data_IF_154691063176
#
_entry.id   IF_154691063176
#
_cell.length_a   1.000
_cell.length_b   1.000
_cell.length_c   1.000
_cell.angle_alpha   90.00
_cell.angle_beta   90.00
_cell.angle_gamma   90.00
#
_symmetry.space_group_name_H-M   'P 1'
#
loop_
_entity.id
_entity.type
_entity.pdbx_description
1 polymer ?
#
# COMPACT_ATOMS: atom_id res chain seq x y z
N UNK A 1 5.65 12.10 9.02
CA UNK A 1 5.09 12.66 8.15
C UNK A 1 6.01 13.83 7.82
N UNK A 2 6.31 14.28 6.06
CA UNK A 2 6.77 15.16 6.02
C UNK A 2 5.97 16.25 5.95
N UNK A 3 4.66 16.35 6.08
CA UNK A 3 3.55 17.55 5.91
C UNK A 3 2.36 16.88 6.94
N UNK A 4 1.45 17.64 6.96
CA UNK A 4 0.22 17.17 8.00
C UNK A 4 -0.31 16.31 6.91
N UNK A 5 -1.60 15.51 7.49
CA UNK A 5 -2.56 14.61 7.18
C UNK A 5 -3.74 15.31 6.04
N UNK A 6 -3.88 16.71 6.06
CA UNK A 6 -4.84 16.99 5.17
C UNK A 6 -3.88 17.35 3.65
N UNK A 7 -2.70 18.14 4.26
CA UNK A 7 -1.42 18.08 2.86
C UNK A 7 -0.94 16.85 2.32
N UNK A 8 -1.33 16.02 2.71
CA UNK A 8 -0.81 14.49 2.50
C UNK A 8 -2.29 14.24 1.34
N UNK A 9 -3.42 14.77 1.79
CA UNK A 9 -4.16 13.61 0.81
C UNK A 9 -4.43 15.02 -0.42
N UNK A 10 -4.20 16.30 -0.40
CA UNK A 10 -4.04 17.14 -1.41
C UNK A 10 -3.01 16.63 -1.99
N UNK A 11 -2.04 16.09 -1.99
CA UNK A 11 -1.03 15.51 -3.00
C UNK A 11 -1.31 14.31 -3.33
N UNK A 12 -2.00 13.15 -2.69
CA UNK A 12 -2.51 12.56 -3.62
C UNK A 12 -3.31 12.57 -4.28
N UNK A 13 -4.20 13.18 -3.68
CA UNK A 13 -5.50 13.72 -4.97
C UNK A 13 -4.75 14.72 -6.52
N UNK A 14 -3.62 15.26 -5.88
CA UNK A 14 -3.15 15.84 -7.47
C UNK A 14 -2.47 14.15 -8.18
N UNK A 15 -2.26 13.72 -7.27
CA UNK A 15 -1.42 12.25 -8.34
C UNK A 15 -2.20 11.72 -9.47
N UNK A 16 -3.26 11.37 -8.46
CA UNK A 16 -4.38 10.72 -9.09
C UNK A 16 -4.97 11.72 -10.22
N UNK A 17 -5.22 12.97 -9.90
CA UNK A 17 -5.88 14.12 -11.61
C UNK A 17 -4.32 13.88 -12.59
N UNK A 18 -3.20 13.95 -12.06
CA UNK A 18 -2.21 13.93 -12.93
C UNK A 18 -1.99 12.03 -13.78
N UNK A 19 -2.01 11.15 -12.99
CA UNK A 19 -2.23 9.90 -13.23
C UNK A 19 -3.76 9.52 -14.58
N UNK A 20 -5.11 9.92 -14.04
CA UNK A 20 -6.13 9.98 -14.44
C UNK A 20 -6.35 10.64 -15.69
N UNK A 21 -5.03 11.47 -16.08
CA UNK A 21 -5.46 12.30 -17.12
C UNK A 21 -4.83 11.99 -18.88
N UNK A 22 -4.08 10.71 -18.14
CA UNK A 22 -3.39 9.28 -19.13
C UNK A 22 -4.18 8.45 -19.54
N UNK A 23 -5.19 8.25 -18.38
CA UNK A 23 -5.52 6.74 -18.90
C UNK A 23 -7.54 7.23 -18.80
N UNK A 24 -8.19 6.20 -19.49
CA UNK A 24 -9.42 6.16 -19.73
C UNK A 24 -10.30 5.35 -18.62
N UNK A 25 -9.60 3.77 -17.82
CA UNK A 25 -10.73 3.34 -17.00
C UNK A 25 -10.57 3.75 -15.43
N UNK A 26 -10.37 4.86 -15.01
CA UNK A 26 -10.26 5.27 -13.90
C UNK A 26 -10.78 7.01 -13.80
N UNK A 27 -11.78 7.19 -12.99
CA UNK A 27 -12.33 8.71 -12.42
C UNK A 27 -11.20 9.24 -11.70
N UNK A 28 -11.90 10.61 -12.63
CA UNK A 28 -11.15 11.72 -11.60
C UNK A 28 -12.23 12.11 -10.93
N UNK A 29 -11.91 12.17 -9.49
CA UNK A 29 -12.43 13.20 -8.63
C UNK A 29 -11.76 13.61 -7.37
N UNK A 30 -11.92 14.41 -6.88
CA UNK A 30 -11.15 14.50 -5.58
C UNK A 30 -11.72 14.16 -4.66
N UNK A 31 -11.27 13.25 -3.05
CA UNK A 31 -11.64 12.67 -1.73
C UNK A 31 -10.83 13.01 -1.05
N UNK A 32 -11.55 13.27 0.84
CA UNK A 32 -10.73 13.58 1.23
C UNK A 32 -10.71 12.28 2.64
N UNK A 33 -9.84 11.49 2.18
CA UNK A 33 -9.54 10.09 3.15
C UNK A 33 -10.02 10.40 4.85
N UNK A 34 -10.98 9.32 5.22
CA UNK A 34 -10.37 10.00 7.05
C UNK A 34 -9.40 9.32 7.81
N UNK A 35 -9.08 10.26 8.64
CA UNK A 35 -8.29 9.46 9.39
C UNK A 35 -9.20 8.29 10.68
N UNK A 36 -8.74 6.90 10.55
CA UNK A 36 -9.25 6.32 11.72
C UNK A 36 -9.02 6.70 12.87
N UNK A 37 -10.64 7.29 13.89
CA UNK A 37 -10.30 7.53 15.38
C UNK A 37 -9.75 6.61 15.72
N UNK A 38 -10.07 5.21 15.90
CA UNK A 38 -9.28 4.16 16.96
C UNK A 38 -7.62 3.68 16.21
N UNK A 39 -7.34 4.10 15.30
CA UNK A 39 -5.74 3.71 14.52
C UNK A 39 -5.10 2.75 15.17
N UNK A 40 -4.74 3.23 16.57
CA UNK A 40 -3.29 2.34 17.23
C UNK A 40 -4.52 0.98 17.55
N UNK A 41 -5.96 0.79 18.14
CA UNK A 41 -6.70 -0.61 18.38
C UNK A 41 -6.17 -1.35 16.92
N UNK A 42 -6.83 -0.73 15.94
CA UNK A 42 -6.55 -1.26 14.56
C UNK A 42 -5.75 -2.04 13.97
N UNK A 43 -4.45 -1.06 14.70
CA UNK A 43 -3.09 -1.60 14.24
C UNK A 43 -2.95 -3.25 14.88
N UNK A 44 -3.13 -3.53 15.28
CA UNK A 44 -3.46 -5.18 16.26
C UNK A 44 -3.59 -5.74 15.19
N UNK A 45 -5.17 -5.09 14.25
CA UNK A 45 -5.38 -6.04 13.28
C UNK A 45 -4.25 -6.28 11.92
N UNK A 46 -3.32 -5.62 11.59
CA UNK A 46 -2.68 -5.55 10.92
C UNK A 46 -3.06 -4.88 9.68
N UNK A 47 -4.03 -4.10 9.78
CA UNK A 47 -5.03 -3.17 8.93
C UNK A 47 -4.61 -2.00 8.71
N UNK A 48 -4.06 -1.23 7.50
CA UNK A 48 -3.49 0.22 7.06
C UNK A 48 -4.66 0.79 6.59
N UNK A 49 -5.67 0.53 5.97
CA UNK A 49 -6.65 1.28 5.48
C UNK A 49 -7.84 0.42 5.29
N UNK A 50 -9.16 1.41 5.00
CA UNK A 50 -10.22 0.74 5.02
C UNK A 50 -10.93 1.30 3.94
N UNK A 51 -11.68 1.04 2.83
CA UNK A 51 -12.61 1.30 1.83
C UNK A 51 -14.14 0.83 2.37
N UNK A 52 -15.00 1.63 2.89
CA UNK A 52 -16.54 1.29 3.23
C UNK A 52 -16.78 1.53 2.39
N UNK A 53 -17.65 0.07 1.62
CA UNK A 53 -18.62 -0.17 0.73
C UNK A 53 -19.91 0.78 0.84
N UNK A 54 -20.36 0.91 1.88
CA UNK A 54 -21.58 1.23 2.16
C UNK A 54 -21.70 2.82 2.13
N UNK A 55 -20.77 3.62 2.22
CA UNK A 55 -20.55 4.85 2.31
C UNK A 55 -19.78 5.43 1.26
N UNK A 56 -18.80 4.48 0.72
CA UNK A 56 -17.87 5.65 -0.35
C UNK A 56 -16.76 5.86 0.56
N UNK A 57 -16.35 5.70 1.63
CA UNK A 57 -15.28 6.26 2.56
C UNK A 57 -14.22 5.77 2.68
N UNK A 58 -12.75 6.22 2.10
CA UNK A 58 -11.64 5.58 2.19
C UNK A 58 -11.39 6.28 3.42
N UNK A 59 -10.48 5.24 4.43
CA UNK A 59 -10.32 5.92 5.80
C UNK A 59 -8.63 4.98 6.11
N UNK A 60 -8.45 5.62 6.79
CA UNK A 60 -6.74 5.62 7.13
C UNK A 60 -6.45 5.18 8.07
N UNK A 61 -5.78 4.14 8.50
CA UNK A 61 -5.13 4.11 10.05
C UNK A 61 -4.00 4.67 10.05
N UNK A 62 -3.99 5.97 10.70
CA UNK A 62 -2.73 6.88 11.07
C UNK A 62 -1.55 6.69 11.98
N UNK A 63 -1.45 5.75 12.81
CA UNK A 63 -0.78 5.20 13.67
C UNK A 63 0.17 4.39 13.19
N UNK A 64 0.17 4.12 11.86
CA UNK A 64 1.21 3.12 11.02
C UNK A 64 2.71 4.36 10.66
N UNK A 65 3.72 3.85 10.24
CA UNK A 65 4.81 4.67 9.99
C UNK A 65 4.69 5.31 8.72
N UNK A 66 4.71 6.15 8.89
CA UNK A 66 4.32 7.07 7.87
C UNK A 66 4.67 7.09 6.23
N UNK A 67 5.99 6.41 5.79
CA UNK A 67 6.09 6.77 4.53
C UNK A 67 5.00 5.10 3.99
N UNK A 68 4.68 4.86 5.19
CA UNK A 68 3.26 3.67 4.56
C UNK A 68 2.14 4.49 4.51
N UNK A 69 2.06 5.97 4.80
CA UNK A 69 0.45 6.17 4.94
C UNK A 69 0.39 6.85 3.06
N UNK A 70 1.47 7.35 2.03
CA UNK A 70 0.85 7.70 1.16
C UNK A 70 0.20 6.58 0.39
N UNK A 71 0.54 5.74 0.03
CA UNK A 71 0.87 4.55 -0.62
C UNK A 71 -1.00 3.81 0.05
N UNK A 72 -1.25 3.52 1.17
CA UNK A 72 -2.08 3.07 1.44
C UNK A 72 -3.28 4.08 1.49
N UNK A 73 -2.98 5.51 1.17
CA UNK A 73 -4.79 6.21 1.02
C UNK A 73 -4.69 6.51 -0.74
N UNK A 74 -3.54 6.33 -1.19
CA UNK A 74 -3.93 5.69 -2.75
C UNK A 74 -4.50 4.38 -2.98
N UNK A 75 -4.05 3.48 -2.50
CA UNK A 75 -5.13 2.48 -2.60
C UNK A 75 -6.36 2.80 -2.10
N UNK A 76 -6.80 2.77 -0.94
CA UNK A 76 -7.82 3.02 -0.55
C UNK A 76 -8.74 3.90 -1.48
N UNK A 77 -8.14 4.78 -1.97
CA UNK A 77 -8.84 5.95 -2.96
C UNK A 77 -9.16 4.89 -4.26
N UNK A 78 -8.71 4.16 -4.74
CA UNK A 78 -8.41 3.38 -5.70
C UNK A 78 -9.40 2.80 -5.72
N UNK A 79 -10.09 1.80 -4.11
CA UNK A 79 -11.51 1.14 -4.42
C UNK A 79 -12.55 2.45 -4.31
N UNK A 80 -12.30 3.71 -3.64
CA UNK A 80 -13.55 4.74 -3.99
C UNK A 80 -13.82 4.69 -5.60
N UNK A 81 -12.77 4.63 -6.42
CA UNK A 81 -12.79 4.90 -7.78
C UNK A 81 -12.84 3.15 -8.62
N UNK A 82 -13.86 2.78 -7.27
CA UNK A 82 -14.56 1.18 -8.33
C UNK A 82 -13.14 0.20 -8.71
N UNK A 83 -12.08 0.60 -7.96
CA UNK A 83 -11.04 -1.03 -8.42
C UNK A 83 -11.40 -1.94 -7.60
N UNK A 84 -12.11 -2.54 -7.50
CA UNK A 84 -12.26 -3.76 -6.78
C UNK A 84 -11.70 -4.41 -6.00
N UNK A 85 -10.66 -5.19 -6.99
CA UNK A 85 -9.82 -6.26 -6.72
C UNK A 85 -8.44 -5.41 -5.95
N UNK A 86 -8.21 -6.22 -4.56
CA UNK A 86 -6.73 -5.53 -4.22
C UNK A 86 -5.61 -5.31 -4.87
N UNK A 87 -5.32 -6.24 -5.72
CA UNK A 87 -3.95 -6.40 -6.65
C UNK A 87 -3.93 -5.12 -7.76
N UNK A 88 -5.10 -5.08 -8.31
CA UNK A 88 -5.65 -3.66 -8.80
C UNK A 88 -5.07 -2.71 -8.52
N UNK A 89 -5.69 -2.32 -7.62
CA UNK A 89 -5.94 -1.47 -6.40
C UNK A 89 -4.49 -0.96 -6.06
N UNK A 90 -3.24 -1.90 -6.23
CA UNK A 90 -2.08 -1.92 -5.35
C UNK A 90 -1.24 -1.52 -6.97
N UNK A 91 -1.82 -1.66 -7.42
CA UNK A 91 -1.00 -1.71 -8.95
C UNK A 91 -1.69 -0.12 -9.22
N UNK A 92 -2.90 0.27 -9.15
CA UNK A 92 -3.18 1.55 -9.73
C UNK A 92 -2.64 2.95 -8.22
N UNK A 93 -2.38 2.47 -7.04
CA UNK A 93 -1.37 2.79 -6.28
C UNK A 93 -0.24 3.20 -6.30
N UNK A 94 0.23 2.48 -6.54
CA UNK A 94 1.61 2.15 -7.02
C UNK A 94 2.28 3.86 -8.38
N UNK A 95 1.20 2.99 -9.45
CA UNK A 95 0.93 4.20 -10.59
C UNK A 95 0.96 5.36 -9.95
N UNK A 96 0.04 5.93 -9.26
CA UNK A 96 -0.68 6.99 -8.62
C UNK A 96 0.37 7.63 -8.19
N UNK A 97 1.12 6.81 -7.14
CA UNK A 97 1.69 7.30 -6.63
C UNK A 97 3.29 7.85 -7.55
N UNK A 98 3.93 6.97 -8.11
CA UNK A 98 4.69 6.97 -9.18
C UNK A 98 4.69 8.66 -9.98
N UNK A 99 3.42 8.53 -10.70
CA UNK A 99 2.89 9.82 -11.10
C UNK A 99 3.17 10.93 -9.92
N UNK A 100 3.03 10.95 -9.03
CA UNK A 100 3.28 12.31 -8.34
C UNK A 100 4.41 13.29 -8.36
N UNK A 101 4.34 14.32 -7.96
CA UNK A 101 5.43 15.38 -8.35
C UNK A 101 6.31 15.42 -6.56
N UNK A 102 5.52 14.76 -5.93
CA UNK A 102 6.07 14.95 -4.61
C UNK A 102 7.00 13.74 -4.36
N UNK A 103 8.31 13.98 -4.06
CA UNK A 103 9.25 12.74 -3.78
C UNK A 103 8.84 11.90 -2.86
N UNK A 104 8.19 12.42 -1.73
CA UNK A 104 8.00 11.40 -0.56
C UNK A 104 6.67 10.01 -1.07
N UNK A 105 5.93 10.84 -1.96
CA UNK A 105 4.92 10.01 -2.39
C UNK A 105 5.34 9.01 -3.10
N UNK A 106 6.27 9.48 -4.64
CA UNK A 106 6.65 8.38 -4.98
C UNK A 106 7.66 7.49 -4.44
N UNK A 107 8.18 7.94 -3.33
CA UNK A 107 9.14 7.22 -1.82
C UNK A 107 8.02 5.68 -2.14
N UNK A 108 6.91 6.46 -1.22
CA UNK A 108 6.23 5.74 -0.20
C UNK A 108 5.56 4.33 -1.62
N UNK A 109 5.15 5.06 -2.59
CA UNK A 109 4.88 4.03 -3.44
C UNK A 109 5.68 2.83 -4.18
N UNK A 110 6.48 3.33 -4.48
CA UNK A 110 8.14 2.29 -4.70
C UNK A 110 8.64 1.70 -3.54
N UNK A 111 8.58 2.11 -2.68
CA UNK A 111 9.20 1.09 -1.04
C UNK A 111 8.09 0.20 -0.81
N UNK A 112 7.33 0.61 -1.27
CA UNK A 112 6.25 -0.93 -1.10
C UNK A 112 5.69 -1.64 -2.03
N UNK A 113 5.87 -1.62 -3.44
CA UNK A 113 6.29 -2.21 -4.54
C UNK A 113 7.43 -2.96 -4.15
N UNK A 114 8.44 -2.52 -4.21
CA UNK A 114 9.90 -3.03 -3.69
C UNK A 114 9.62 -4.39 -2.72
N UNK A 115 8.62 -4.21 -1.44
CA UNK A 115 8.47 -5.39 -0.86
C UNK A 115 7.96 -6.49 -1.70
N UNK A 116 7.04 -6.12 -2.61
CA UNK A 116 6.12 -7.39 -3.38
C UNK A 116 7.39 -7.44 -4.06
N UNK A 117 8.00 -7.11 -4.67
CA UNK A 117 9.39 -7.94 -5.45
C UNK A 117 10.29 -8.54 -4.93
N UNK A 118 10.73 -8.15 -4.15
CA UNK A 118 11.92 -8.29 -3.43
C UNK A 118 11.39 -9.98 -2.42
N UNK A 119 10.55 -9.83 -1.96
CA UNK A 119 10.10 -11.12 -1.46
C UNK A 119 9.51 -12.34 -2.58
N UNK A 120 8.78 -11.66 -3.54
CA UNK A 120 8.99 -12.62 -5.31
C UNK A 120 10.76 -13.11 -5.34
N UNK A 121 10.90 -11.95 -5.18
CA UNK A 121 12.64 -12.59 -5.80
C UNK A 121 13.14 -13.67 -4.63
N UNK A 122 13.25 -13.50 -3.55
CA UNK A 122 13.57 -14.34 -2.35
C UNK A 122 13.25 -15.92 -2.61
N UNK A 123 11.95 -15.68 -3.00
CA UNK A 123 11.60 -17.21 -3.07
C UNK A 123 11.85 -17.72 -4.50
N UNK A 124 12.11 -16.72 -5.69
CA UNK A 124 12.23 -17.19 -6.90
C UNK A 124 13.95 -17.79 -7.08
N UNK A 125 15.03 -16.89 -6.75
CA UNK A 125 16.39 -17.21 -6.52
C UNK A 125 16.76 -16.51 -5.58
N UNK A 126 17.31 -16.80 -4.18
CA UNK A 126 17.75 -16.64 -3.15
C UNK A 126 19.43 -15.75 -3.28
N UNK A 127 19.81 -16.42 -4.63
CA UNK A 127 21.25 -15.97 -4.67
C UNK A 127 21.33 -14.96 -5.65
N UNK A 128 20.44 -13.82 -6.77
CA UNK A 128 20.19 -13.18 -7.16
C UNK A 128 19.74 -11.99 -6.21
N UNK A 129 18.52 -12.76 -5.33
CA UNK A 129 18.15 -11.66 -3.75
C UNK A 129 19.23 -11.62 -3.10
N UNK A 130 20.39 -12.21 -2.69
CA UNK A 130 21.49 -11.61 -2.27
C UNK A 130 22.37 -10.69 -2.39
N UNK A 131 22.41 -10.80 -3.95
CA UNK A 131 23.26 -10.12 -4.63
C UNK A 131 22.07 -8.58 -4.81
N UNK A 132 21.11 -8.76 -5.49
CA UNK A 132 20.31 -7.59 -5.22
C UNK A 132 20.10 -6.57 -3.72
N UNK A 133 20.27 -7.56 -2.79
CA UNK A 133 20.33 -6.63 -0.99
C UNK A 133 22.11 -6.60 -1.12
N UNK A 134 23.00 -7.07 -1.63
CA UNK A 134 24.17 -6.25 -0.82
C UNK A 134 24.80 -5.23 -1.96
N UNK A 135 23.71 -4.95 -3.55
CA UNK A 135 24.35 -4.15 -4.02
C UNK A 135 23.68 -2.64 -4.89
N UNK A 136 22.37 -3.33 -4.54
CA UNK A 136 21.31 -2.33 -5.29
C UNK A 136 20.17 -2.13 -4.25
N UNK A 137 20.43 -2.64 -3.48
CA UNK A 137 19.18 -1.92 -2.14
C UNK A 137 19.13 -0.93 -1.05
N UNK A 138 18.46 -0.26 -1.07
CA UNK A 138 18.80 1.12 -0.45
C UNK A 138 19.40 1.57 0.61
N UNK A 139 20.14 1.67 1.24
CA UNK A 139 19.98 1.32 2.67
C UNK A 139 19.55 2.21 3.52
N UNK A 140 18.65 3.46 2.93
CA UNK A 140 17.64 4.39 3.74
C UNK A 140 16.22 3.76 4.07
N UNK A 141 15.81 3.08 2.77
CA UNK A 141 14.64 2.38 3.05
C UNK A 141 15.27 0.40 3.84
N UNK A 142 16.13 -0.20 4.05
CA UNK A 142 16.81 -0.82 5.07
C UNK A 142 15.98 -0.22 6.30
N UNK A 143 16.75 1.15 6.79
CA UNK A 143 16.24 1.38 8.10
C UNK A 143 14.63 1.58 8.49
N UNK A 144 14.15 2.45 7.59
CA UNK A 144 12.86 2.68 7.59
C UNK A 144 12.22 1.22 7.54
N UNK A 145 12.41 0.06 6.98
CA UNK A 145 12.15 -1.12 7.16
C UNK A 145 11.94 -1.92 8.44
N UNK A 146 13.88 -1.41 9.45
CA UNK A 146 14.18 -1.90 10.45
C UNK A 146 13.19 -1.09 11.52
N UNK A 147 12.82 0.24 10.92
CA UNK A 147 11.94 0.57 12.21
C UNK A 147 10.43 0.35 12.10
N UNK A 148 10.05 -0.03 10.79
CA UNK A 148 8.57 -0.46 10.87
C UNK A 148 8.35 -2.13 11.37
N UNK A 149 9.49 -2.85 11.38
CA UNK A 149 9.96 -3.99 12.52
C UNK A 149 9.62 -3.79 13.69
N UNK A 150 10.72 -2.97 14.08
CA UNK A 150 10.43 -2.56 15.57
C UNK A 150 9.30 -2.11 16.02
N UNK A 151 8.06 -1.15 15.53
CA UNK A 151 7.06 -0.36 15.22
C UNK A 151 6.19 -1.95 15.66
N UNK A 152 6.22 -2.67 14.78
CA UNK A 152 4.87 -3.83 15.06
C UNK A 152 5.33 -4.75 16.34
N UNK A 153 6.98 -4.99 16.41
CA UNK A 153 7.08 -5.87 17.77
C UNK A 153 5.76 -5.44 18.83
N UNK A 154 5.45 -4.39 19.60
CA UNK A 154 4.46 -4.42 20.18
C UNK A 154 3.05 -4.57 19.86
N UNK A 155 3.09 -4.85 19.08
CA UNK A 155 1.55 -5.65 18.34
C UNK A 155 1.82 -6.77 17.56
N UNK A 156 2.55 -7.56 18.01
CA UNK A 156 3.09 -9.21 17.90
C UNK A 156 2.18 -10.09 18.93
N UNK A 157 2.39 -9.64 19.98
CA UNK A 157 1.59 -10.34 21.07
C UNK A 157 0.16 -9.93 21.59
N UNK A 158 -0.26 -9.49 21.29
CA UNK A 158 -1.88 -9.16 22.24
C UNK A 158 -2.49 -8.76 20.75
N UNK A 159 -4.20 -8.84 20.42
CA UNK A 159 -4.87 -9.12 21.72
C UNK A 159 -6.27 -9.82 21.07
N UNK A 160 -6.63 -11.09 21.96
CA UNK A 160 -7.55 -11.77 21.61
C UNK A 160 -7.45 -12.88 20.80
N UNK A 161 -6.64 -14.05 20.23
CA UNK A 161 -7.23 -15.29 19.37
C UNK A 161 -8.55 -15.88 18.88
N UNK A 162 -9.31 -14.90 19.56
CA UNK A 162 -11.23 -15.36 19.06
C UNK A 162 -11.51 -13.96 18.65
N UNK A 163 -11.05 -12.83 18.98
CA UNK A 163 -12.10 -11.73 18.00
C UNK A 163 -11.21 -11.14 16.69
N UNK A 164 -10.28 -11.03 17.14
CA UNK A 164 -9.08 -10.99 15.78
C UNK A 164 -9.22 -11.80 14.69
N UNK A 165 -9.77 -13.43 15.15
CA UNK A 165 -9.84 -14.21 13.81
C UNK A 165 -11.15 -13.93 13.53
N UNK A 166 -12.10 -14.05 14.31
CA UNK A 166 -13.44 -13.60 13.37
C UNK A 166 -13.86 -12.14 12.65
N UNK A 167 -13.28 -10.66 13.30
CA UNK A 167 -12.89 -9.47 12.23
C UNK A 167 -11.83 -9.49 11.45
N UNK A 168 -10.84 -10.31 11.53
CA UNK A 168 -9.69 -10.98 10.41
C UNK A 168 -10.60 -11.43 9.32
N UNK A 169 -10.87 -12.47 9.64
CA UNK A 169 -11.83 -13.56 8.69
C UNK A 169 -12.86 -13.10 8.14
N UNK A 170 -14.13 -12.16 8.87
CA UNK A 170 -15.06 -11.64 8.08
C UNK A 170 -14.11 -10.52 7.16
N UNK A 171 -13.39 -9.93 7.50
CA UNK A 171 -12.48 -8.77 6.98
C UNK A 171 -11.84 -9.29 5.86
N UNK A 172 -10.89 -10.22 5.70
CA UNK A 172 -10.38 -11.02 4.85
C UNK A 172 -11.42 -11.44 3.80
N UNK A 173 -12.49 -11.56 4.59
CA UNK A 173 -13.77 -12.81 3.23
C UNK A 173 -14.39 -11.47 2.72
N UNK A 174 -14.63 -10.22 2.98
CA UNK A 174 -15.32 -9.18 2.69
C UNK A 174 -14.62 -8.51 1.77
N UNK A 175 -13.00 -8.72 1.66
CA UNK A 175 -12.25 -7.90 0.75
C UNK A 175 -11.64 -9.17 -0.36
N UNK A 176 -12.53 -10.23 -0.22
CA UNK A 176 -11.46 -11.17 -1.33
C UNK A 176 -10.42 -11.96 -0.92
N UNK A 177 -9.34 -11.38 0.21
CA UNK A 177 -8.08 -12.03 0.55
C UNK A 177 -8.25 -13.42 0.90
N UNK A 178 -8.76 -14.43 -0.26
CA UNK A 178 -8.64 -15.96 0.26
C UNK A 178 -6.79 -15.94 -0.14
N UNK A 179 -6.16 -16.64 1.16
CA UNK A 179 -4.73 -17.00 1.29
C UNK A 179 -3.93 -15.94 0.45
N UNK A 180 -3.08 -15.27 1.41
CA UNK A 180 -2.18 -13.95 0.78
C UNK A 180 -0.74 -14.70 0.92
N UNK A 181 -0.40 -15.86 -0.10
CA UNK A 181 0.24 -16.25 -0.96
C UNK A 181 0.05 -16.00 -2.70
N UNK A 182 -1.20 -16.43 -2.93
CA UNK A 182 -1.53 -16.17 -4.35
C UNK A 182 -1.57 -14.40 -4.89
N UNK A 183 -1.96 -13.72 -4.29
CA UNK A 183 -2.30 -12.32 -4.51
C UNK A 183 -0.97 -11.43 -4.57
N UNK A 184 0.24 -11.71 -3.96
CA UNK A 184 1.59 -10.83 -4.20
C UNK A 184 1.69 -11.14 -5.91
N UNK A 185 1.61 -12.40 -6.40
CA UNK A 185 1.98 -12.85 -7.96
C UNK A 185 1.35 -11.77 -8.88
N UNK A 186 0.48 -10.94 -8.78
CA UNK A 186 -0.57 -10.39 -10.01
C UNK A 186 0.15 -9.11 -9.47
N UNK A 187 0.67 -8.60 -8.56
CA UNK A 187 1.35 -6.95 -8.69
C UNK A 187 2.60 -7.11 -9.04
N UNK A 188 2.82 -8.23 -8.74
CA UNK A 188 4.59 -8.16 -8.97
C UNK A 188 4.40 -8.37 -10.55
N UNK A 189 3.90 -9.28 -11.17
CA UNK A 189 3.40 -9.26 -13.21
C UNK A 189 3.45 -8.04 -13.36
N UNK A 190 2.18 -7.43 -12.58
CA UNK A 190 2.20 -6.09 -13.87
C UNK A 190 2.89 -4.81 -13.19
N UNK A 191 3.95 -5.52 -12.27
CA UNK A 191 5.00 -4.20 -12.36
C UNK A 191 6.04 -4.29 -13.17
N UNK A 192 6.61 -5.71 -13.10
CA UNK A 192 7.19 -6.25 -14.19
C UNK A 192 7.07 -6.23 -15.48
N UNK A 193 5.88 -6.49 -15.89
CA UNK A 193 5.28 -6.00 -16.82
C UNK A 193 5.23 -3.88 -17.16
N UNK A 194 5.06 -4.05 -16.42
CA UNK A 194 4.98 -2.30 -16.78
C UNK A 194 6.43 -1.74 -17.22
N UNK A 195 7.36 -2.21 -16.17
CA UNK A 195 8.78 -1.58 -16.40
C UNK A 195 9.47 -2.44 -17.73
N UNK A 196 9.17 -3.35 -18.35
CA UNK A 196 9.05 -3.48 -19.44
C UNK A 196 8.59 -3.41 -20.82
N UNK A 197 7.77 -2.54 -20.34
CA UNK A 197 7.34 -1.63 -21.52
C UNK A 197 7.62 -0.55 -21.97
N UNK A 198 8.54 0.04 -20.66
CA UNK A 198 9.11 1.09 -20.68
C UNK A 198 10.80 1.44 -21.21
N UNK A 199 11.19 0.30 -21.24
CA UNK A 199 12.36 -0.36 -22.10
C UNK A 199 12.29 -0.52 -23.55
N UNK A 200 11.20 -1.00 -24.00
CA UNK A 200 11.20 -1.27 -25.57
C UNK A 200 11.01 0.40 -26.07
#
# INVERSE_FOLDING_TARGET
MPCDYGTMATLINDAFDSYASGVDYISSFRSSPKPIALSEPMTYTHISGVYSFFTGEANINVNYPDFIVPFTMAHEMSHQRGIAREEEANMVAFLVCLNSNNPYVRYSGLSNVLSYVNSALYRADKELYKRFRNYYYPSELAKENSAYSLFFDKYRENVANNVTNAVNNSFLQSQGQSQGTKSYGLVVDLTVSYYKSLTQ
#
